data_IF_981489837966
#
_entry.id   IF_981489837966
#
_cell.length_a   1.000
_cell.length_b   1.000
_cell.length_c   1.000
_cell.angle_alpha   90.00
_cell.angle_beta   90.00
_cell.angle_gamma   90.00
#
_symmetry.space_group_name_H-M   'P 1'
#
loop_
_entity.id
_entity.type
_entity.pdbx_description
1 polymer ?
#
# COMPACT_ATOMS: atom_id res chain seq x y z
N UNK A 1 50.26 26.90 45.89
CA UNK A 1 49.46 26.35 44.50
C UNK A 1 48.88 25.03 44.17
N UNK A 2 49.35 24.00 44.10
CA UNK A 2 48.81 22.77 44.31
C UNK A 2 47.84 21.96 44.71
N UNK A 3 47.19 22.46 45.49
CA UNK A 3 45.82 21.82 46.38
C UNK A 3 44.75 22.10 46.15
N UNK A 4 44.57 23.36 45.69
CA UNK A 4 43.37 23.79 45.24
C UNK A 4 42.82 23.44 43.66
N UNK A 5 44.08 23.61 42.92
CA UNK A 5 43.59 22.39 41.24
C UNK A 5 43.05 21.57 41.46
N UNK A 6 43.59 20.07 42.45
CA UNK A 6 42.62 18.96 42.55
C UNK A 6 41.60 18.95 42.92
N UNK A 7 40.87 20.13 43.51
CA UNK A 7 39.41 19.78 44.34
C UNK A 7 38.49 20.48 43.19
N UNK A 8 39.15 21.47 42.18
CA UNK A 8 38.52 21.75 40.73
C UNK A 8 38.03 20.71 40.09
N UNK A 9 39.30 19.97 39.60
CA UNK A 9 39.08 18.89 38.59
C UNK A 9 38.34 18.20 38.99
N UNK A 10 38.30 17.98 40.36
CA UNK A 10 37.07 16.35 40.72
C UNK A 10 35.58 17.12 40.67
N UNK A 11 35.34 17.85 40.59
CA UNK A 11 33.74 18.59 40.64
C UNK A 11 33.41 18.49 39.43
N UNK A 12 34.04 19.11 37.97
CA UNK A 12 34.07 18.92 36.80
C UNK A 12 33.68 17.80 36.28
N UNK A 13 34.06 16.45 36.51
CA UNK A 13 34.01 15.20 36.16
C UNK A 13 33.17 14.40 36.75
N UNK A 14 32.19 15.00 37.95
CA UNK A 14 30.91 14.99 38.51
C UNK A 14 29.65 15.06 38.25
N UNK A 15 30.08 16.37 37.12
CA UNK A 15 28.53 17.27 36.32
C UNK A 15 28.38 16.63 35.21
N UNK A 16 29.74 16.10 34.34
CA UNK A 16 29.84 15.47 32.96
C UNK A 16 29.25 14.42 33.12
N UNK A 17 29.62 13.49 34.34
CA UNK A 17 29.30 12.00 34.44
C UNK A 17 27.58 12.00 35.11
N UNK A 18 27.11 12.99 35.49
CA UNK A 18 25.64 13.39 35.78
C UNK A 18 24.80 13.95 34.53
N UNK A 19 25.49 14.97 33.53
CA UNK A 19 25.05 14.78 32.23
C UNK A 19 24.88 13.57 31.31
N UNK A 20 26.11 13.27 30.97
CA UNK A 20 25.99 11.84 30.06
C UNK A 20 25.03 10.69 31.16
N UNK A 21 24.48 10.75 32.13
CA UNK A 21 23.51 9.87 32.80
C UNK A 21 22.16 10.15 32.32
N UNK A 22 21.77 11.47 32.47
CA UNK A 22 20.54 12.06 31.86
C UNK A 22 20.23 11.92 30.67
N UNK A 23 21.06 12.37 29.27
CA UNK A 23 21.26 12.27 28.00
C UNK A 23 21.39 10.74 27.81
N UNK A 24 22.19 10.00 28.30
CA UNK A 24 21.74 8.13 27.93
C UNK A 24 20.13 7.85 28.32
N UNK A 25 19.62 8.24 29.80
CA UNK A 25 18.00 8.25 30.07
C UNK A 25 17.45 8.60 29.35
N UNK A 26 17.21 9.97 28.67
CA UNK A 26 16.69 10.11 27.53
C UNK A 26 16.48 9.38 26.25
N UNK A 27 18.25 9.14 26.17
CA UNK A 27 17.84 7.82 24.55
C UNK A 27 17.05 6.53 24.81
N UNK A 28 17.47 6.12 26.07
CA UNK A 28 16.81 4.92 26.49
C UNK A 28 15.39 5.05 27.16
N UNK A 29 14.70 6.43 27.00
CA UNK A 29 13.27 6.41 26.66
C UNK A 29 12.47 6.78 25.79
N UNK A 30 13.68 6.71 24.82
CA UNK A 30 12.60 6.51 23.08
C UNK A 30 12.82 5.55 22.91
N UNK A 31 13.65 3.94 23.70
CA UNK A 31 13.95 3.14 23.38
C UNK A 31 12.81 1.63 24.09
N UNK A 32 11.63 2.29 24.77
CA UNK A 32 10.70 1.69 25.56
C UNK A 32 9.59 2.30 25.23
N UNK A 33 8.97 1.81 24.07
CA UNK A 33 7.64 1.86 23.92
C UNK A 33 7.49 0.74 23.04
N UNK A 34 6.65 -0.26 23.32
CA UNK A 34 6.30 -1.56 23.00
C UNK A 34 6.77 -2.54 21.54
N UNK A 35 7.98 -3.72 21.55
CA UNK A 35 8.14 -4.00 21.14
C UNK A 35 7.47 -3.98 19.39
N UNK A 36 7.69 -2.22 18.18
CA UNK A 36 7.25 -2.40 16.92
C UNK A 36 7.88 -3.64 16.42
N UNK A 37 7.43 -4.26 16.33
CA UNK A 37 7.47 -4.88 14.83
C UNK A 37 8.51 -4.60 13.86
N UNK A 38 9.91 -5.16 14.13
CA UNK A 38 11.00 -4.99 12.58
C UNK A 38 10.33 -5.38 11.28
N UNK A 39 10.09 -4.20 11.04
CA UNK A 39 9.28 -4.40 9.38
C UNK A 39 9.63 -3.60 8.56
N UNK A 40 9.31 -3.98 6.92
CA UNK A 40 9.44 -2.86 6.28
C UNK A 40 8.89 -1.56 6.55
N UNK A 41 8.12 -1.29 7.11
CA UNK A 41 7.94 -0.15 7.81
C UNK A 41 8.65 0.49 8.61
N UNK A 42 9.64 0.10 9.53
CA UNK A 42 10.56 0.49 10.38
C UNK A 42 11.11 1.87 9.96
N UNK A 43 11.46 2.72 10.66
CA UNK A 43 11.90 3.93 10.40
C UNK A 43 13.29 4.09 9.60
N UNK A 44 14.06 2.98 9.42
CA UNK A 44 14.92 2.23 8.77
C UNK A 44 14.99 2.21 7.73
N UNK A 45 14.25 1.28 7.66
CA UNK A 45 13.52 0.58 5.99
C UNK A 45 13.31 1.90 5.32
N UNK A 46 11.70 2.68 5.67
CA UNK A 46 11.71 4.20 5.68
C UNK A 46 13.01 5.10 4.63
N UNK A 47 13.76 5.46 5.87
CA UNK A 47 15.07 6.08 5.25
C UNK A 47 15.34 5.86 4.53
N UNK A 48 15.83 4.15 4.24
CA UNK A 48 16.53 3.50 3.36
C UNK A 48 16.11 3.72 1.80
N UNK A 49 14.91 3.61 1.73
CA UNK A 49 13.81 3.56 0.78
C UNK A 49 13.64 5.30 0.31
N UNK A 50 13.39 6.23 0.88
CA UNK A 50 13.80 7.84 1.25
C UNK A 50 15.01 8.35 0.37
N UNK A 51 16.19 7.50 0.34
CA UNK A 51 17.48 7.54 0.36
C UNK A 51 17.82 7.25 -1.19
N UNK A 52 16.88 6.05 -1.23
CA UNK A 52 17.25 5.55 -2.70
C UNK A 52 16.15 6.11 -4.10
N UNK A 53 14.85 6.43 -3.51
CA UNK A 53 14.33 7.63 -4.26
C UNK A 53 14.91 8.63 -4.80
N UNK A 54 15.35 9.12 -3.46
CA UNK A 54 15.82 10.89 -4.19
C UNK A 54 17.27 10.45 -4.61
N UNK A 55 18.05 9.68 -4.79
CA UNK A 55 19.12 9.05 -5.34
C UNK A 55 19.09 8.78 -6.92
N UNK A 56 18.24 7.80 -7.17
CA UNK A 56 17.85 7.75 -8.22
C UNK A 56 16.64 8.07 -8.82
N UNK A 57 15.73 8.72 -8.35
CA UNK A 57 14.92 8.79 -9.05
C UNK A 57 14.12 10.37 -8.79
N UNK A 58 14.83 10.99 -8.20
CA UNK A 58 15.00 12.31 -8.34
C UNK A 58 16.21 12.91 -8.59
N UNK A 59 17.29 12.97 -7.98
CA UNK A 59 18.63 13.49 -8.20
C UNK A 59 19.20 12.98 -9.74
N UNK A 60 19.02 11.60 -9.47
CA UNK A 60 19.74 10.91 -11.38
C UNK A 60 18.61 10.46 -12.03
N UNK A 61 17.74 10.58 -12.59
CA UNK A 61 16.66 10.01 -13.64
C UNK A 61 17.54 9.09 -14.52
N UNK A 62 18.67 9.78 -14.87
CA UNK A 62 19.03 8.57 -16.18
C UNK A 62 19.90 7.09 -15.22
N UNK A 63 19.54 7.58 -14.09
CA UNK A 63 20.14 5.51 -13.26
C UNK A 63 19.01 4.79 -13.15
N UNK A 64 17.85 5.82 -13.46
CA UNK A 64 16.57 4.22 -13.37
C UNK A 64 17.09 3.33 -14.21
N UNK A 65 17.98 3.68 -15.78
CA UNK A 65 18.04 2.40 -16.53
C UNK A 65 18.93 1.19 -15.70
N UNK A 66 19.74 1.11 -14.55
CA UNK A 66 20.71 0.75 -13.84
C UNK A 66 19.53 -0.03 -13.05
N UNK A 67 18.29 0.23 -12.46
CA UNK A 67 17.49 -0.35 -11.67
C UNK A 67 16.71 -1.38 -12.91
N UNK A 68 16.41 -1.47 -13.68
CA UNK A 68 15.22 -2.25 -14.61
C UNK A 68 15.43 -3.44 -14.38
N UNK A 69 16.73 -4.31 -14.28
CA UNK A 69 16.74 -5.47 -13.62
C UNK A 69 16.54 -6.28 -12.18
N UNK A 70 16.40 -5.28 -11.69
CA UNK A 70 15.91 -5.48 -10.14
C UNK A 70 14.85 -6.33 -9.56
N UNK A 71 13.76 -6.35 -10.11
CA UNK A 71 12.83 -7.03 -9.73
C UNK A 71 13.39 -8.72 -10.25
N UNK A 72 14.01 -8.92 -11.10
CA UNK A 72 14.93 -10.13 -11.81
C UNK A 72 15.85 -10.38 -10.56
N UNK A 73 16.86 -9.17 -10.48
CA UNK A 73 18.12 -9.66 -9.81
C UNK A 73 17.68 -10.09 -8.21
N UNK A 74 16.80 -9.14 -7.67
CA UNK A 74 16.64 -9.71 -6.27
C UNK A 74 14.64 -9.05 -6.09
N UNK A 75 14.47 -9.87 -6.25
CA UNK A 75 12.76 -10.05 -6.39
C UNK A 75 12.27 -9.76 -4.51
N UNK A 76 13.07 -10.55 -3.45
CA UNK A 76 12.47 -10.26 -2.20
C UNK A 76 12.98 -9.05 -2.28
N UNK A 77 14.31 -8.26 -2.07
CA UNK A 77 14.41 -6.53 -2.13
C UNK A 77 14.03 -5.93 -2.72
N UNK A 78 13.31 -6.11 -4.27
CA UNK A 78 12.32 -5.18 -4.83
C UNK A 78 10.45 -4.85 -4.04
N UNK A 79 10.24 -6.34 -3.07
CA UNK A 79 8.80 -6.21 -3.25
C UNK A 79 9.23 -5.54 -1.60
N UNK A 80 9.90 -5.92 -0.90
CA UNK A 80 10.57 -5.01 0.40
C UNK A 80 10.52 -3.67 0.36
N UNK A 81 11.25 -2.91 -1.23
CA UNK A 81 11.39 -1.60 -1.18
C UNK A 81 10.27 -1.00 -1.05
N UNK A 82 9.12 -1.58 -2.33
CA UNK A 82 7.76 -1.13 -3.09
C UNK A 82 7.00 -1.22 -1.61
N UNK A 83 6.91 -2.02 -0.89
CA UNK A 83 6.09 -2.03 0.21
C UNK A 83 6.32 -0.68 1.15
N UNK A 84 7.89 -0.47 1.50
CA UNK A 84 8.57 0.97 2.46
C UNK A 84 7.91 2.14 0.89
N UNK A 85 8.02 1.87 -0.11
CA UNK A 85 8.02 3.51 -0.72
C UNK A 85 6.53 3.40 -0.95
N UNK A 86 5.74 2.38 -0.67
CA UNK A 86 4.38 2.81 -1.02
C UNK A 86 3.71 3.77 0.44
N UNK A 87 4.19 3.18 1.88
CA UNK A 87 3.62 3.54 2.79
C UNK A 87 4.45 5.05 2.88
N UNK A 88 5.75 5.33 2.15
CA UNK A 88 5.79 6.65 2.57
C UNK A 88 4.83 7.66 1.66
N UNK A 89 4.52 7.71 0.78
CA UNK A 89 3.49 8.12 0.03
C UNK A 89 2.12 7.71 0.49
N UNK A 90 1.93 6.81 1.07
CA UNK A 90 0.78 6.67 1.80
C UNK A 90 -0.14 7.52 2.15
N UNK A 91 1.13 8.59 3.55
CA UNK A 91 0.54 8.92 4.78
C UNK A 91 0.74 10.48 4.31
N UNK A 92 -0.27 11.27 4.06
CA UNK A 92 0.02 12.50 3.92
C UNK A 92 -0.32 13.34 5.25
N UNK A 93 -0.13 14.01 5.89
CA UNK A 93 0.41 15.15 7.14
C UNK A 93 -0.97 15.90 7.52
N UNK A 94 -1.69 15.09 8.26
CA UNK A 94 -2.84 15.73 8.97
C UNK A 94 -4.36 16.06 8.07
N UNK A 95 -4.37 15.73 6.81
CA UNK A 95 -5.48 15.44 5.74
C UNK A 95 -5.79 13.88 5.27
N UNK A 96 -4.91 13.33 5.57
CA UNK A 96 -4.79 11.65 5.04
C UNK A 96 -4.83 11.95 3.07
N UNK A 97 -4.59 13.26 2.81
CA UNK A 97 -4.48 13.22 1.24
C UNK A 97 -3.30 12.66 0.74
N UNK A 98 -3.04 11.11 -0.54
CA UNK A 98 -2.36 11.03 -1.28
C UNK A 98 -1.22 11.66 -1.39
N UNK A 99 0.12 11.33 -1.13
CA UNK A 99 1.34 12.53 -1.93
C UNK A 99 1.73 11.38 -2.62
N UNK A 100 1.23 11.90 -3.64
CA UNK A 100 1.80 11.74 -5.13
C UNK A 100 3.51 11.22 -5.42
N UNK A 101 3.84 9.73 -5.37
CA UNK A 101 5.25 9.63 -5.64
C UNK A 101 5.75 10.53 -6.72
N UNK A 102 7.09 10.65 -7.01
CA UNK A 102 7.26 10.85 -8.03
C UNK A 102 7.06 10.25 -9.08
N UNK A 103 6.93 11.11 -10.96
CA UNK A 103 6.08 10.48 -11.94
C UNK A 103 7.34 9.47 -12.28
N UNK A 104 8.70 9.33 -12.40
CA UNK A 104 9.80 7.95 -12.35
C UNK A 104 9.28 7.16 -12.20
N UNK A 105 9.11 7.11 -10.67
CA UNK A 105 8.98 6.00 -9.73
C UNK A 105 7.65 5.75 -10.13
N UNK A 106 6.68 6.16 -10.11
CA UNK A 106 5.37 6.10 -10.53
C UNK A 106 5.48 5.04 -12.01
N UNK A 107 6.23 5.33 -12.87
CA UNK A 107 6.31 4.96 -13.87
C UNK A 107 7.48 3.54 -13.84
N UNK A 108 8.37 3.50 -13.24
CA UNK A 108 9.34 2.20 -12.65
C UNK A 108 8.53 1.20 -12.09
N UNK A 109 7.42 1.75 -11.22
CA UNK A 109 6.64 1.08 -10.56
C UNK A 109 5.96 0.36 -11.00
N UNK A 110 4.73 0.88 -12.00
CA UNK A 110 4.15 0.06 -12.90
C UNK A 110 4.87 -0.55 -14.02
N UNK A 111 5.90 -0.18 -14.21
CA UNK A 111 6.47 -1.49 -15.04
C UNK A 111 6.88 -2.73 -14.70
N UNK A 112 7.51 -2.28 -13.14
CA UNK A 112 8.16 -3.49 -12.59
C UNK A 112 6.77 -4.85 -12.21
N UNK A 113 5.76 -3.74 -11.96
CA UNK A 113 4.46 -4.41 -11.37
C UNK A 113 4.05 -5.49 -12.29
N UNK A 114 3.99 -4.62 -13.77
CA UNK A 114 3.06 -5.38 -15.27
C UNK A 114 4.27 -6.65 -15.52
N UNK A 115 5.36 -6.42 -15.67
CA UNK A 115 6.59 -7.53 -15.99
C UNK A 115 6.69 -8.77 -15.45
N UNK A 116 6.46 -8.49 -13.92
CA UNK A 116 6.37 -9.14 -13.17
C UNK A 116 5.43 -9.60 -12.32
N UNK A 117 4.51 -10.22 -12.40
CA UNK A 117 3.20 -10.51 -11.72
C UNK A 117 3.43 -11.09 -10.21
N UNK A 118 4.09 -11.78 -9.93
CA UNK A 118 4.82 -12.59 -8.95
C UNK A 118 5.73 -11.39 -7.49
N UNK A 119 6.07 -10.03 -8.41
CA UNK A 119 6.78 -9.71 -7.82
C UNK A 119 6.52 -8.86 -6.57
N UNK A 120 4.91 -8.51 -6.08
CA UNK A 120 4.05 -8.41 -5.09
C UNK A 120 4.23 -9.39 -4.28
N UNK A 121 4.04 -10.42 -4.70
CA UNK A 121 3.96 -11.86 -3.44
C UNK A 121 5.23 -12.38 -3.06
N UNK A 122 6.50 -11.75 -4.17
CA UNK A 122 8.07 -12.25 -3.70
C UNK A 122 8.57 -12.06 -2.19
N UNK A 123 8.26 -10.84 -1.33
CA UNK A 123 8.43 -11.26 -0.01
C UNK A 123 8.01 -11.98 0.67
N UNK A 124 6.65 -12.78 0.61
CA UNK A 124 5.90 -13.85 1.20
C UNK A 124 6.73 -14.74 1.27
N UNK A 125 7.58 -15.32 -0.08
CA UNK A 125 8.61 -16.45 -0.13
C UNK A 125 9.61 -16.67 0.56
N UNK A 126 9.40 -15.05 1.12
CA UNK A 126 10.85 -15.45 2.28
C UNK A 126 10.62 -16.29 3.48
N UNK A 127 11.39 -17.38 3.85
CA UNK A 127 10.73 -18.29 5.08
C UNK A 127 11.59 -17.60 6.55
N UNK A 128 12.21 -16.66 6.06
CA UNK A 128 12.91 -16.11 7.60
C UNK A 128 12.30 -14.72 7.82
N UNK A 129 11.32 -14.62 7.25
CA UNK A 129 10.61 -13.60 7.51
C UNK A 129 9.76 -13.12 8.61
N UNK A 130 9.21 -13.21 9.93
CA UNK A 130 8.62 -12.99 10.86
C UNK A 130 7.66 -11.67 10.19
N UNK A 131 6.37 -11.40 9.99
CA UNK A 131 5.75 -10.21 9.57
C UNK A 131 5.51 -9.52 8.26
N UNK A 132 5.72 -10.03 7.19
CA UNK A 132 5.95 -9.46 6.00
C UNK A 132 4.51 -8.95 5.36
N UNK A 133 4.47 -7.95 5.03
CA UNK A 133 3.45 -6.68 4.57
C UNK A 133 3.94 -6.89 2.96
N UNK A 134 3.04 -7.31 2.26
CA UNK A 134 2.91 -6.94 0.95
C UNK A 134 3.00 -5.63 0.22
N UNK A 135 3.64 -5.23 -1.01
CA UNK A 135 3.30 -4.31 -1.56
C UNK A 135 1.83 -3.99 -2.23
N UNK A 136 0.73 -4.99 -2.22
CA UNK A 136 -0.21 -4.53 -2.61
C UNK A 136 -1.28 -3.56 -1.97
N UNK A 137 -1.09 -3.26 -0.56
CA UNK A 137 -2.24 -2.46 -0.04
C UNK A 137 -1.79 -1.03 -0.38
N UNK A 138 -0.53 -0.30 -0.19
CA UNK A 138 -0.12 0.63 -0.72
C UNK A 138 -0.14 0.95 -2.00
N UNK A 139 0.00 -0.04 -3.09
CA UNK A 139 0.23 -0.03 -4.25
C UNK A 139 -1.81 0.48 -4.90
N UNK A 140 -2.14 -0.40 -3.96
CA UNK A 140 -4.06 -0.24 -4.26
C UNK A 140 -4.38 0.84 -3.54
N UNK A 141 -3.82 1.57 -2.30
CA UNK A 141 -3.65 2.90 -1.74
C UNK A 141 -3.46 4.25 -2.98
N UNK A 142 -2.59 3.85 -3.29
CA UNK A 142 -2.14 4.79 -4.67
C UNK A 142 -3.37 4.97 -5.62
N UNK A 143 -3.50 3.98 -6.39
CA UNK A 143 -4.41 3.34 -7.32
C UNK A 143 -5.84 4.28 -7.07
N UNK A 144 -6.02 3.88 -6.32
CA UNK A 144 -7.94 4.23 -5.16
C UNK A 144 -7.97 5.41 -5.05
N UNK A 145 -6.99 6.20 -4.72
CA UNK A 145 -6.84 7.83 -3.77
C UNK A 145 -6.46 8.69 -5.13
N UNK A 146 -5.52 7.90 -6.36
CA UNK A 146 -5.05 8.94 -7.43
C UNK A 146 -6.57 9.85 -7.89
N UNK A 147 -7.45 9.22 -8.16
CA UNK A 147 -8.72 10.23 -8.81
C UNK A 147 -8.91 11.08 -7.91
N UNK A 148 -9.20 11.19 -6.85
CA UNK A 148 -9.61 12.35 -5.74
C UNK A 148 -7.99 13.36 -5.41
N UNK A 149 -6.76 13.17 -5.60
CA UNK A 149 -6.02 13.77 -5.62
C UNK A 149 -5.62 14.73 -7.32
N UNK A 150 -6.18 14.19 -8.39
CA UNK A 150 -5.97 14.70 -9.85
C UNK A 150 -7.29 15.10 -10.23
N UNK A 151 -8.49 15.66 -9.65
CA UNK A 151 -9.31 15.88 -9.46
C UNK A 151 -9.67 17.82 -9.64
N UNK A 152 -9.73 18.06 -10.59
CA UNK A 152 -9.57 19.93 -10.66
C UNK A 152 -8.46 19.94 -11.18
N UNK A 153 -7.30 19.07 -11.65
CA UNK A 153 -5.81 19.55 -11.87
C UNK A 153 -5.76 19.08 -13.40
N UNK A 154 -5.27 20.11 -14.16
CA UNK A 154 -4.60 20.03 -14.91
C UNK A 154 -3.74 18.98 -16.30
N UNK A 155 -3.05 18.63 -15.46
CA UNK A 155 -2.08 17.19 -15.84
C UNK A 155 -2.39 16.02 -15.84
N UNK A 156 -4.21 15.54 -15.50
CA UNK A 156 -4.88 14.64 -15.19
C UNK A 156 -4.40 13.48 -15.89
N UNK A 157 -4.37 13.07 -17.43
CA UNK A 157 -4.75 12.33 -18.56
C UNK A 157 -3.33 11.27 -18.43
N UNK A 158 -2.31 11.95 -18.23
CA UNK A 158 -0.90 10.61 -18.17
C UNK A 158 -0.67 10.13 -16.75
N UNK A 159 -0.73 10.99 -15.54
CA UNK A 159 -0.97 10.32 -14.20
C UNK A 159 -2.35 9.38 -14.31
N UNK A 160 -3.23 9.81 -14.70
CA UNK A 160 -4.30 8.79 -15.29
C UNK A 160 -4.09 7.60 -15.30
N UNK A 161 -3.42 7.28 -16.32
CA UNK A 161 -2.79 6.39 -17.38
C UNK A 161 -1.47 5.25 -16.45
N UNK A 162 -1.01 5.36 -16.28
CA UNK A 162 0.02 5.58 -15.44
C UNK A 162 -0.39 4.16 -14.09
N UNK A 163 -1.67 4.96 -13.29
CA UNK A 163 -2.02 4.56 -12.24
C UNK A 163 -3.84 3.45 -12.97
N UNK A 164 -4.21 3.55 -13.90
CA UNK A 164 -5.08 2.57 -14.50
C UNK A 164 -4.49 1.32 -14.96
N UNK A 165 -3.04 1.17 -15.48
CA UNK A 165 -2.17 0.20 -15.93
C UNK A 165 -1.65 -0.10 -14.43
N UNK A 166 -1.04 0.40 -13.69
CA UNK A 166 -0.67 -0.44 -12.12
C UNK A 166 -1.63 -0.97 -11.59
N UNK A 167 -2.83 -0.15 -11.76
CA UNK A 167 -4.39 -0.58 -11.01
C UNK A 167 -4.29 -2.32 -11.33
N UNK A 168 -4.62 -2.21 -13.06
CA UNK A 168 -5.00 -3.32 -13.71
C UNK A 168 -3.71 -4.63 -13.27
N UNK A 169 -2.51 -4.09 -13.40
CA UNK A 169 -1.12 -4.80 -12.99
C UNK A 169 -1.22 -5.67 -11.94
N UNK A 170 -1.80 -5.17 -10.48
CA UNK A 170 -2.27 -5.59 -9.54
C UNK A 170 -3.04 -6.21 -9.23
N UNK A 171 -4.20 -6.10 -10.05
CA UNK A 171 -5.53 -7.55 -10.30
C UNK A 171 -5.25 -8.69 -10.76
N UNK A 172 -4.39 -8.20 -11.88
CA UNK A 172 -3.53 -9.57 -13.01
C UNK A 172 -2.87 -10.28 -11.59
N UNK A 173 -2.23 -9.83 -11.06
CA UNK A 173 -1.03 -10.06 -9.93
C UNK A 173 -1.51 -11.19 -8.74
N UNK A 174 -3.02 -10.94 -8.34
CA UNK A 174 -3.71 -11.26 -7.70
C UNK A 174 -4.44 -12.31 -7.88
N UNK A 175 -4.58 -12.31 -9.38
CA UNK A 175 -5.38 -13.47 -10.26
C UNK A 175 -4.76 -14.47 -10.33
N UNK A 176 -3.08 -14.39 -10.64
CA UNK A 176 -2.40 -15.01 -11.61
C UNK A 176 -1.72 -15.60 -10.74
N UNK A 177 -1.54 -15.52 -9.44
CA UNK A 177 -0.73 -15.82 -8.36
C UNK A 177 -1.12 -15.98 -6.66
N UNK A 178 -1.79 -15.54 -6.82
CA UNK A 178 -2.43 -15.16 -5.69
C UNK A 178 -3.48 -16.41 -4.59
N UNK A 179 -3.79 -16.82 -5.43
CA UNK A 179 -4.34 -18.38 -5.30
C UNK A 179 -3.89 -19.71 -4.50
N UNK A 180 -2.40 -19.64 -4.86
CA UNK A 180 -1.91 -20.77 -4.17
C UNK A 180 -1.22 -20.30 -2.96
N UNK A 181 -0.97 -19.17 -2.53
CA UNK A 181 -0.01 -18.33 -1.36
C UNK A 181 -1.52 -18.59 -0.27
N UNK A 182 -2.54 -17.59 -0.63
CA UNK A 182 -3.55 -18.16 0.12
C UNK A 182 -4.09 -18.94 0.93
N UNK A 183 -3.96 -19.85 0.10
CA UNK A 183 -4.38 -21.37 0.30
C UNK A 183 -3.01 -22.57 1.20
N UNK A 184 -1.82 -21.81 1.17
CA UNK A 184 -0.99 -21.72 2.13
C UNK A 184 -0.96 -21.72 3.41
N UNK A 185 -1.85 -20.24 3.68
CA UNK A 185 -2.17 -20.09 4.90
C UNK A 185 -1.26 -17.97 5.25
N UNK A 186 -0.54 -17.85 3.78
CA UNK A 186 -0.27 -16.44 3.61
C UNK A 186 -0.95 -15.71 3.54
N UNK A 187 -1.08 -14.21 4.78
CA UNK A 187 -1.91 -13.72 4.33
C UNK A 187 -1.03 -12.69 3.40
N UNK A 188 -1.72 -12.48 2.14
CA UNK A 188 -1.58 -11.63 1.21
C UNK A 188 -1.77 -10.12 1.58
N UNK A 189 -3.36 -10.03 1.64
CA UNK A 189 -3.49 -8.62 2.19
C UNK A 189 -4.37 -9.11 3.55
N UNK A 190 -4.35 -7.72 4.35
CA UNK A 190 -5.28 -7.60 5.60
C UNK A 190 -6.55 -7.20 5.66
N UNK A 191 -7.15 -7.91 6.24
CA UNK A 191 -8.18 -6.96 6.00
C UNK A 191 -8.29 -5.19 6.42
N UNK A 192 -7.73 -5.63 7.44
CA UNK A 192 -7.79 -4.04 8.32
C UNK A 192 -6.79 -3.03 7.55
N UNK A 193 -6.35 -3.18 6.22
CA UNK A 193 -5.39 -2.68 5.47
C UNK A 193 -5.99 -1.95 4.29
N UNK A 194 -7.59 -2.84 3.83
CA UNK A 194 -8.21 -2.77 3.17
C UNK A 194 -9.41 -1.57 3.79
N UNK A 195 -9.69 -1.48 5.43
CA UNK A 195 -10.34 -0.75 5.96
C UNK A 195 -9.74 0.25 6.26
N UNK A 196 -8.39 0.79 6.06
CA UNK A 196 -7.61 1.99 6.02
C UNK A 196 -7.51 2.84 5.08
N UNK A 197 -8.43 2.79 3.96
CA UNK A 197 -9.26 3.59 2.90
C UNK A 197 -10.68 3.89 2.77
N UNK A 198 -11.12 3.36 3.73
CA UNK A 198 -12.48 4.21 4.10
C UNK A 198 -12.40 4.79 4.81
N UNK A 199 -11.99 5.42 5.02
CA UNK A 199 -11.70 7.18 5.86
C UNK A 199 -11.39 8.35 5.01
N UNK A 200 -10.12 7.80 4.12
CA UNK A 200 -10.36 9.13 3.51
C UNK A 200 -11.03 9.49 2.17
N UNK A 201 -12.06 8.60 1.92
CA UNK A 201 -12.80 8.14 1.13
C UNK A 201 -14.22 8.88 1.22
N UNK A 202 -14.36 9.13 2.73
CA UNK A 202 -15.91 9.62 3.12
C UNK A 202 -15.33 10.46 3.74
N UNK A 203 -13.89 11.09 3.86
CA UNK A 203 -13.63 12.44 4.05
C UNK A 203 -13.76 13.38 2.78
N UNK A 204 -13.03 12.79 2.00
CA UNK A 204 -13.28 13.42 0.55
C UNK A 204 -14.57 13.52 -0.11
N UNK A 205 -15.46 12.56 0.08
CA UNK A 205 -16.31 12.88 -0.64
C UNK A 205 -17.29 13.68 -0.19
N UNK A 206 -17.16 14.18 1.34
CA UNK A 206 -17.70 15.25 1.86
C UNK A 206 -17.25 16.93 1.50
N UNK A 207 -16.14 16.98 0.94
CA UNK A 207 -15.88 17.67 0.31
C UNK A 207 -15.92 17.63 -1.59
N UNK A 208 -16.68 16.59 -1.88
CA UNK A 208 -16.74 16.52 -3.47
C UNK A 208 -17.23 17.50 -4.13
N UNK A 209 -18.65 18.32 -3.81
CA UNK A 209 -19.31 19.52 -4.09
C UNK A 209 -18.45 20.74 -4.56
N UNK A 210 -16.76 20.82 -3.49
CA UNK A 210 -16.10 21.86 -3.56
C UNK A 210 -15.28 21.70 -5.35
N UNK A 211 -15.18 20.68 -5.90
CA UNK A 211 -14.56 20.27 -6.68
C UNK A 211 -14.71 19.98 -7.68
N UNK A 212 -14.15 20.84 -9.07
CA UNK A 212 -14.24 20.45 -10.57
C UNK A 212 -13.96 18.80 -10.85
N UNK A 213 -15.07 18.11 -11.35
CA UNK A 213 -15.60 16.86 -12.02
C UNK A 213 -15.60 15.80 -10.16
N UNK A 214 -15.46 16.61 -9.50
CA UNK A 214 -15.81 15.84 -8.04
C UNK A 214 -16.02 14.32 -7.86
N UNK A 215 -17.41 13.91 -8.42
CA UNK A 215 -18.54 12.68 -8.26
C UNK A 215 -17.64 11.85 -8.88
N UNK A 216 -17.01 12.47 -10.21
CA UNK A 216 -16.52 11.43 -11.34
C UNK A 216 -15.46 10.62 -10.73
N UNK A 217 -14.14 11.39 -9.95
CA UNK A 217 -13.35 10.96 -9.14
C UNK A 217 -13.36 9.91 -7.93
N UNK A 218 -14.86 10.64 -7.14
CA UNK A 218 -15.64 9.30 -6.28
C UNK A 218 -15.32 8.25 -7.03
N UNK A 219 -16.15 7.98 -7.69
CA UNK A 219 -17.24 7.36 -8.57
C UNK A 219 -15.73 6.57 -9.06
N UNK A 220 -14.97 6.97 -9.63
CA UNK A 220 -13.76 5.82 -9.99
C UNK A 220 -12.90 5.50 -9.28
N UNK A 221 -13.20 6.59 -7.85
CA UNK A 221 -12.21 5.89 -6.50
C UNK A 221 -12.71 4.41 -5.90
N UNK A 222 -14.13 4.53 -6.01
CA UNK A 222 -15.13 3.69 -5.66
C UNK A 222 -14.87 2.19 -6.40
N UNK A 223 -15.04 2.47 -8.06
CA UNK A 223 -14.60 1.64 -8.71
C UNK A 223 -13.71 0.59 -8.56
N UNK A 224 -12.47 0.90 -8.42
CA UNK A 224 -11.33 0.38 -8.57
C UNK A 224 -11.32 0.06 -7.07
N UNK A 225 -11.73 0.54 -6.08
CA UNK A 225 -11.69 -0.44 -4.48
C UNK A 225 -13.02 -1.18 -4.39
N UNK A 226 -14.04 -1.55 -5.35
CA UNK A 226 -14.68 -2.24 -5.74
C UNK A 226 -13.94 -3.98 -6.72
N UNK A 227 -13.25 -3.39 -6.96
CA UNK A 227 -12.32 -4.06 -7.96
C UNK A 227 -11.41 -4.90 -6.97
N UNK A 228 -10.92 -4.31 -6.31
CA UNK A 228 -9.40 -4.70 -5.29
C UNK A 228 -10.31 -5.36 -4.71
N UNK A 229 -11.63 -5.56 -3.56
CA UNK A 229 -11.73 -5.97 -2.76
C UNK A 229 -12.66 -6.93 -3.29
N UNK A 230 -12.88 -7.31 -4.76
CA UNK A 230 -13.59 -7.92 -5.26
C UNK A 230 -12.88 -9.15 -5.64
N UNK A 231 -11.79 -8.73 -6.02
CA UNK A 231 -10.68 -9.52 -6.52
C UNK A 231 -9.74 -10.25 -5.65
N UNK A 232 -9.44 -9.27 -4.85
CA UNK A 232 -8.57 -10.32 -3.55
C UNK A 232 -9.52 -11.16 -2.31
N UNK A 233 -11.18 -10.54 -2.28
CA UNK A 233 -11.53 -11.51 -1.71
C UNK A 233 -11.93 -12.97 -2.51
N UNK A 234 -12.53 -12.91 -3.92
CA UNK A 234 -12.30 -14.45 -5.29
C UNK A 234 -10.64 -14.69 -4.95
N UNK A 235 -9.84 -14.35 -4.81
CA UNK A 235 -8.41 -15.00 -4.95
C UNK A 235 -7.91 -15.57 -3.43
N UNK A 236 -9.05 -15.58 -2.49
CA UNK A 236 -8.51 -15.63 -1.54
C UNK A 236 -7.51 -14.77 -0.61
N UNK A 237 -7.02 -13.67 -1.28
CA UNK A 237 -5.70 -12.99 -0.86
C UNK A 237 -6.06 -11.82 0.41
N UNK A 238 -7.22 -11.58 0.34
CA UNK A 238 -7.71 -10.40 1.77
C UNK A 238 -8.39 -11.74 2.92
N UNK A 239 -7.51 -11.52 3.82
CA UNK A 239 -7.23 -12.44 5.12
C UNK A 239 -7.79 -11.25 6.46
N UNK A 240 -8.60 -12.15 7.22
CA UNK A 240 -9.12 -11.53 8.28
C UNK A 240 -10.42 -11.51 8.73
N UNK A 241 -11.14 -10.45 9.64
CA UNK A 241 -12.37 -10.25 9.74
C UNK A 241 -13.37 -10.14 8.45
N UNK A 242 -13.82 -10.74 7.47
CA UNK A 242 -14.30 -10.15 6.56
C UNK A 242 -16.12 -9.59 6.53
N UNK A 243 -16.33 -9.92 7.70
CA UNK A 243 -17.36 -9.39 8.21
C UNK A 243 -17.56 -7.87 8.85
N UNK A 244 -16.45 -7.53 9.36
CA UNK A 244 -15.94 -6.15 9.53
C UNK A 244 -15.96 -5.06 8.20
N UNK A 245 -14.98 -6.00 7.43
CA UNK A 245 -14.69 -5.48 6.24
C UNK A 245 -15.73 -5.02 5.45
N UNK A 246 -17.20 -5.56 5.40
CA UNK A 246 -18.30 -5.39 4.39
C UNK A 246 -19.07 -4.44 5.45
N UNK A 247 -18.92 -4.32 6.88
CA UNK A 247 -19.38 -3.24 7.94
C UNK A 247 -18.84 -1.72 7.31
N UNK A 248 -17.38 -1.75 7.43
CA UNK A 248 -16.86 -0.56 6.98
C UNK A 248 -17.06 -0.15 5.11
N UNK A 249 -17.38 -1.23 4.47
CA UNK A 249 -17.60 -0.61 3.03
C UNK A 249 -18.91 0.11 3.01
N UNK A 250 -19.87 -0.74 3.96
CA UNK A 250 -21.24 -0.04 3.87
C UNK A 250 -21.39 1.45 4.23
N UNK A 251 -20.16 1.87 5.14
CA UNK A 251 -20.15 3.84 5.43
C UNK A 251 -20.07 4.52 4.54
N UNK A 252 -19.37 3.60 3.15
CA UNK A 252 -19.38 4.07 2.07
C UNK A 252 -20.35 5.07 1.21
N UNK A 253 -19.78 6.11 0.52
CA UNK A 253 -21.17 6.60 -0.37
C UNK A 253 -22.07 5.79 -1.05
N UNK A 254 -23.23 6.02 -1.84
CA UNK A 254 -24.02 5.05 -2.31
C UNK A 254 -23.30 4.56 -4.09
N UNK A 255 -23.05 3.35 -4.17
CA UNK A 255 -22.52 3.06 -5.20
C UNK A 255 -22.68 1.39 -5.84
N UNK A 256 -23.01 1.72 -7.43
CA UNK A 256 -23.61 0.40 -7.88
C UNK A 256 -22.61 -0.78 -7.68
N UNK A 257 -21.38 -0.59 -8.14
CA UNK A 257 -20.13 -1.69 -8.20
C UNK A 257 -19.88 -2.40 -6.45
N UNK A 258 -19.82 -1.64 -6.08
CA UNK A 258 -19.86 -1.69 -4.40
C UNK A 258 -20.78 -2.60 -3.76
N UNK A 259 -21.76 -2.36 -3.80
CA UNK A 259 -23.44 -2.41 -3.45
C UNK A 259 -23.35 -3.86 -3.77
N UNK A 260 -22.77 -4.34 -5.49
CA UNK A 260 -23.38 -5.73 -5.94
C UNK A 260 -21.83 -6.65 -5.48
N UNK A 261 -20.65 -5.86 -5.29
CA UNK A 261 -19.59 -6.89 -4.25
C UNK A 261 -20.24 -7.30 -2.91
N UNK A 262 -20.42 -6.14 -2.15
CA UNK A 262 -20.93 -6.32 -0.32
C UNK A 262 -22.44 -7.44 -0.58
N UNK A 263 -23.15 -7.17 -1.14
CA UNK A 263 -24.32 -8.11 -1.33
C UNK A 263 -24.12 -9.77 -1.68
N UNK A 264 -23.18 -9.71 -2.72
CA UNK A 264 -22.46 -11.06 -3.18
C UNK A 264 -21.74 -11.91 -2.22
N UNK A 265 -21.20 -10.89 -1.20
CA UNK A 265 -19.75 -11.37 -0.05
C UNK A 265 -20.82 -11.93 0.62
N UNK A 266 -22.04 -11.40 1.20
CA UNK A 266 -22.95 -11.78 2.06
C UNK A 266 -23.62 -12.73 2.05
N UNK A 267 -23.74 -12.75 0.60
CA UNK A 267 -24.41 -14.33 0.04
C UNK A 267 -23.75 -15.41 0.47
N UNK A 268 -22.16 -15.33 0.10
CA UNK A 268 -21.18 -16.71 0.17
C UNK A 268 -20.98 -16.45 1.30
N UNK A 269 -21.02 -15.45 2.37
CA UNK A 269 -20.48 -16.30 3.41
C UNK A 269 -21.95 -16.51 4.27
N UNK A 270 -23.24 -16.45 4.43
CA UNK A 270 -24.15 -17.08 4.68
C UNK A 270 -24.48 -18.48 4.28
N UNK A 271 -24.06 -18.88 2.92
CA UNK A 271 -23.81 -20.08 2.68
C UNK A 271 -23.09 -21.23 2.77
N UNK A 272 -22.12 -20.72 3.67
CA UNK A 272 -20.79 -21.55 3.99
C UNK A 272 -20.35 -22.12 2.71
N UNK A 273 -20.41 -21.12 1.68
CA UNK A 273 -19.37 -21.53 0.16
C UNK A 273 -18.33 -21.06 0.06
N UNK A 274 -16.95 -21.93 -0.23
CA UNK A 274 -16.07 -21.69 -0.68
C UNK A 274 -16.16 -21.25 -1.95
N UNK A 275 -15.67 -19.75 -2.42
CA UNK A 275 -16.08 -19.12 -3.63
C UNK A 275 -15.53 -20.22 -5.02
N UNK A 276 -16.49 -20.97 -5.16
CA UNK A 276 -15.97 -22.10 -6.56
C UNK A 276 -15.38 -21.60 -7.86
N UNK A 277 -15.07 -22.03 -8.46
CA UNK A 277 -13.76 -21.65 -9.67
C UNK A 277 -14.82 -21.03 -10.76
N UNK A 278 -16.67 -20.59 -10.80
CA UNK A 278 -17.66 -20.17 -11.77
C UNK A 278 -17.83 -19.28 -11.48
N UNK A 279 -17.58 -18.05 -9.80
CA UNK A 279 -18.28 -17.32 -9.61
C UNK A 279 -17.79 -15.81 -10.70
N UNK A 280 -18.73 -15.19 -11.35
CA UNK A 280 -18.58 -14.19 -12.15
C UNK A 280 -17.71 -13.12 -11.51
N UNK A 281 -16.36 -12.64 -12.23
CA UNK A 281 -15.99 -11.17 -11.44
C UNK A 281 -17.19 -10.49 -12.78
N UNK A 282 -18.13 -9.27 -11.61
CA UNK A 282 -18.34 -8.27 -11.83
C UNK A 282 -17.34 -6.89 -12.41
N UNK A 283 -17.05 -6.61 -13.08
CA UNK A 283 -15.70 -5.46 -13.20
C UNK A 283 -16.79 -4.73 -14.31
N UNK A 284 -16.86 -3.31 -13.82
CA UNK A 284 -17.46 -2.47 -14.89
C UNK A 284 -16.42 -1.37 -15.44
N UNK A 285 -16.70 -1.00 -16.21
CA UNK A 285 -15.99 -0.35 -17.39
C UNK A 285 -16.89 1.02 -17.16
N UNK A 286 -15.37 2.29 -16.63
CA UNK A 286 -16.34 3.63 -16.48
C UNK A 286 -15.28 4.58 -17.24
N UNK A 287 -14.15 3.99 -18.00
CA UNK A 287 -13.46 4.88 -18.92
C UNK A 287 -12.06 4.25 -19.92
N UNK A 288 -11.33 3.40 -19.05
CA UNK A 288 -10.82 2.24 -19.93
C UNK A 288 -9.74 1.64 -19.29
N UNK A 289 -10.21 0.44 -18.38
CA UNK A 289 -9.41 -0.65 -17.89
C UNK A 289 -10.38 -1.92 -18.28
N UNK A 290 -10.13 -2.85 -19.54
CA UNK A 290 -10.48 -3.82 -20.09
C UNK A 290 -11.10 -4.41 -18.72
N UNK A 291 -12.70 -4.97 -18.99
CA UNK A 291 -13.30 -5.53 -18.97
C UNK A 291 -12.57 -7.06 -18.23
N UNK A 292 -12.43 -7.24 -17.19
CA UNK A 292 -12.23 -9.17 -16.66
C UNK A 292 -13.34 -9.75 -16.23
N UNK A 293 -13.96 -10.31 -17.47
CA UNK A 293 -14.81 -11.46 -17.10
C UNK A 293 -13.48 -12.44 -17.33
N UNK A 294 -13.58 -13.21 -15.89
CA UNK A 294 -13.53 -14.72 -16.17
C UNK A 294 -13.93 -15.56 -15.72
N UNK A 295 -14.83 -16.23 -17.19
CA UNK A 295 -15.71 -17.65 -16.83
C UNK A 295 -14.30 -18.86 -17.22
N UNK A 296 -14.38 -19.76 -16.50
CA UNK A 296 -13.63 -20.46 -16.89
C UNK A 296 -13.67 -21.63 -18.39
N UNK A 297 -14.96 -21.40 -18.70
CA UNK A 297 -15.92 -22.33 -19.71
C UNK A 297 -16.63 -21.46 -21.02
N UNK A 298 -15.62 -20.60 -21.48
CA UNK A 298 -16.16 -20.54 -23.08
C UNK A 298 -14.83 -21.19 -23.78
N UNK A 299 -15.46 -22.18 -24.34
CA UNK A 299 -14.53 -22.01 -26.02
C UNK A 299 -14.03 -21.48 -26.57
N UNK A 300 -12.77 -20.99 -27.55
CA UNK A 300 -12.22 -20.11 -27.92
C UNK A 300 -12.96 -19.92 -29.42
#
# INVERSE_FOLDING_TARGET
GGKQERKQGRQGGKQERKQGRQGGKQERKQGRHGGKQLGCNSQFSLSLAEGLVKDYFVLVPKAVSGLQDLPQLAPHFTANFLTSVAEMYSSGDKRQVLTPPPNTLLEVVTQWVSDNPPLCLAALLNKTATAVTTPFVGLFKWCILSPLYYCGRTSSTEHSTLYSRLHLALLESLVRCGKPLAANGKTVISVQHVVSIVDPLIRWYKEVDKLPDGSKAVELALDRLAQAVQIGLFTGCIAGDKEELLKMLDMLPEHRVLKLVIKKQRELLTQNMDILEDDVIIVSDTSQTRMVIMSPDLPR
#
